data_IF_926276274272
#
_entry.id   IF_926276274272
#
_cell.length_a   1.000
_cell.length_b   1.000
_cell.length_c   1.000
_cell.angle_alpha   90.00
_cell.angle_beta   90.00
_cell.angle_gamma   90.00
#
_symmetry.space_group_name_H-M   'P 1'
#
loop_
_entity.id
_entity.type
_entity.pdbx_description
1 polymer ?
#
# COMPACT_ATOMS: atom_id res chain seq x y z
N UNK A 1 -2.58 -28.27 -14.07
CA UNK A 1 -1.56 -27.61 -13.66
C UNK A 1 -1.00 -27.18 -14.84
N UNK A 2 -1.27 -25.62 -14.93
CA UNK A 2 -0.61 -25.07 -15.92
C UNK A 2 0.99 -24.73 -15.30
N UNK A 3 1.79 -24.66 -15.34
CA UNK A 3 3.47 -24.52 -14.89
C UNK A 3 3.50 -23.44 -15.97
N UNK A 4 3.17 -22.36 -15.43
CA UNK A 4 3.86 -21.02 -16.03
C UNK A 4 5.60 -21.12 -16.24
N UNK A 5 5.58 -20.95 -17.57
CA UNK A 5 7.04 -21.47 -17.56
C UNK A 5 8.01 -20.33 -16.52
N UNK A 6 8.77 -20.93 -15.91
CA UNK A 6 9.61 -19.55 -15.15
C UNK A 6 10.61 -19.05 -15.81
N UNK A 7 10.78 -19.21 -17.54
CA UNK A 7 11.36 -18.73 -17.94
C UNK A 7 10.58 -17.08 -18.96
N UNK A 8 9.41 -17.45 -18.63
CA UNK A 8 8.50 -16.23 -18.87
C UNK A 8 8.28 -15.21 -18.34
N UNK A 9 8.13 -15.53 -16.52
CA UNK A 9 8.63 -14.34 -15.68
C UNK A 9 9.82 -14.03 -15.10
N UNK A 10 11.12 -14.91 -15.73
CA UNK A 10 12.25 -14.11 -15.57
C UNK A 10 12.13 -13.35 -17.11
N UNK A 11 11.80 -13.26 -18.29
CA UNK A 11 12.29 -12.53 -19.64
C UNK A 11 11.14 -11.32 -18.74
N UNK A 12 9.93 -10.78 -18.37
CA UNK A 12 9.55 -10.20 -18.10
C UNK A 12 10.21 -9.10 -16.53
N UNK A 13 10.43 -9.81 -15.98
CA UNK A 13 11.61 -9.44 -15.03
C UNK A 13 12.78 -8.86 -15.57
N UNK A 14 13.23 -9.47 -15.93
CA UNK A 14 14.35 -9.08 -17.00
C UNK A 14 13.81 -7.51 -17.95
N UNK A 15 13.21 -7.58 -18.72
CA UNK A 15 12.23 -6.28 -19.42
C UNK A 15 11.83 -5.11 -18.35
N UNK A 16 11.75 -5.29 -17.46
CA UNK A 16 10.90 -4.81 -16.26
C UNK A 16 12.36 -3.96 -15.78
N UNK A 17 13.01 -4.70 -15.28
CA UNK A 17 14.53 -4.24 -14.84
C UNK A 17 15.45 -3.38 -15.70
N UNK A 18 15.74 -3.94 -17.05
CA UNK A 18 16.66 -3.05 -17.69
C UNK A 18 15.97 -2.13 -18.73
N UNK A 19 14.73 -1.61 -18.51
CA UNK A 19 13.73 -0.25 -19.05
C UNK A 19 14.49 0.41 -18.16
N UNK A 20 15.37 1.82 -18.66
CA UNK A 20 15.22 3.06 -17.95
C UNK A 20 14.15 3.40 -16.47
N UNK A 21 14.33 3.32 -15.17
CA UNK A 21 12.76 3.95 -14.50
C UNK A 21 12.27 5.34 -15.19
N UNK A 22 13.02 5.71 -16.21
CA UNK A 22 12.22 6.52 -17.34
C UNK A 22 10.80 5.76 -18.09
N UNK A 23 12.00 4.66 -18.44
CA UNK A 23 10.80 3.78 -19.80
C UNK A 23 9.95 3.16 -18.96
N UNK A 24 9.98 2.44 -17.64
CA UNK A 24 8.41 2.14 -16.54
C UNK A 24 7.78 3.21 -16.79
N UNK A 25 8.20 4.21 -16.01
CA UNK A 25 7.30 5.51 -15.78
C UNK A 25 6.61 6.21 -17.01
N UNK A 26 7.34 6.17 -18.25
CA UNK A 26 6.29 5.80 -19.87
C UNK A 26 5.90 5.18 -20.60
N UNK A 27 5.99 4.17 -20.16
CA UNK A 27 5.16 2.42 -20.54
C UNK A 27 4.10 2.77 -19.47
N UNK A 28 4.20 3.07 -18.63
CA UNK A 28 2.94 3.31 -17.23
C UNK A 28 1.85 4.66 -17.55
N UNK A 29 2.26 5.63 -17.57
CA UNK A 29 1.49 6.96 -18.43
C UNK A 29 0.83 6.58 -19.00
N UNK A 30 1.50 5.89 -20.12
CA UNK A 30 1.04 5.39 -21.48
C UNK A 30 0.27 4.39 -22.10
N UNK A 31 0.14 3.22 -20.92
CA UNK A 31 -0.56 1.99 -21.54
C UNK A 31 -1.64 2.05 -20.99
N UNK A 32 -2.14 2.89 -19.65
CA UNK A 32 -3.36 2.72 -19.44
C UNK A 32 -4.21 4.07 -19.95
N UNK A 33 -3.63 4.86 -19.90
CA UNK A 33 -4.19 6.29 -20.72
C UNK A 33 -4.20 6.21 -22.47
N UNK A 34 -3.48 5.73 -22.91
CA UNK A 34 -3.77 5.46 -24.37
C UNK A 34 -3.85 4.17 -25.09
N UNK A 35 -3.97 2.67 -24.40
CA UNK A 35 -4.31 2.10 -24.64
C UNK A 35 -5.93 1.84 -24.31
N UNK A 36 -6.35 2.69 -25.62
CA UNK A 36 -7.90 2.20 -25.66
C UNK A 36 -8.12 0.72 -26.07
N UNK A 37 -9.07 -0.03 -26.04
CA UNK A 37 -8.92 -1.39 -25.72
C UNK A 37 -9.72 -1.59 -26.71
N UNK A 38 -10.26 -0.51 -28.02
CA UNK A 38 -10.35 -1.02 -29.40
C UNK A 38 -8.91 -0.70 -30.20
N UNK A 39 -7.60 -0.25 -29.88
CA UNK A 39 -6.63 -0.70 -30.40
C UNK A 39 -6.10 -2.05 -30.17
N UNK A 40 -5.94 -2.42 -29.27
CA UNK A 40 -5.28 -3.62 -29.10
C UNK A 40 -6.12 -4.19 -29.52
N UNK A 41 -7.64 -4.73 -29.60
CA UNK A 41 -8.35 -5.30 -30.44
C UNK A 41 -8.26 -5.40 -31.90
N UNK A 42 -7.90 -3.96 -32.43
CA UNK A 42 -7.45 -4.20 -33.81
C UNK A 42 -6.87 -4.67 -34.39
N UNK A 43 -5.26 -4.78 -33.56
CA UNK A 43 -3.95 -5.31 -33.61
C UNK A 43 -4.48 -6.95 -33.37
N UNK A 44 -4.68 -7.35 -32.38
CA UNK A 44 -5.40 -8.78 -32.38
C UNK A 44 -5.98 -8.96 -33.73
N UNK A 45 -6.79 -8.68 -33.94
CA UNK A 45 -7.88 -8.88 -35.28
C UNK A 45 -6.80 -8.84 -36.60
N UNK A 46 -5.62 -7.45 -36.67
CA UNK A 46 -4.89 -8.26 -37.82
C UNK A 46 -3.96 -8.99 -37.66
N UNK A 47 -3.74 -9.27 -36.65
CA UNK A 47 -2.49 -10.65 -36.27
C UNK A 47 -3.19 -11.20 -36.23
N UNK A 48 -4.47 -12.24 -36.11
CA UNK A 48 -5.41 -12.80 -36.60
C UNK A 48 -6.01 -13.22 -38.20
N UNK A 49 -5.95 -12.21 -38.68
CA UNK A 49 -6.43 -11.97 -40.04
C UNK A 49 -4.90 -12.13 -40.97
N UNK A 50 -3.74 -11.90 -40.84
CA UNK A 50 -2.50 -12.27 -41.45
C UNK A 50 -1.92 -13.66 -40.87
N UNK A 51 -2.32 -14.39 -40.43
CA UNK A 51 -1.43 -15.89 -39.93
C UNK A 51 -1.54 -16.50 -41.67
N UNK A 52 -2.87 -16.49 -42.34
CA UNK A 52 -2.78 -17.29 -43.31
C UNK A 52 -2.80 -16.18 -44.60
N UNK A 53 -2.07 -15.15 -44.66
CA UNK A 53 -1.65 -14.52 -46.33
C UNK A 53 0.02 -14.00 -46.02
N UNK A 54 0.16 -14.99 -47.40
CA UNK A 54 2.10 -14.67 -47.44
C UNK A 54 2.38 -13.14 -47.79
N UNK A 55 1.55 -12.15 -48.12
CA UNK A 55 1.82 -10.43 -48.04
C UNK A 55 1.14 -9.77 -47.56
N UNK A 56 0.80 -10.18 -45.71
CA UNK A 56 0.29 -9.31 -45.08
C UNK A 56 1.18 -8.26 -44.85
N UNK A 57 1.10 -7.16 -44.66
CA UNK A 57 1.70 -5.61 -44.24
C UNK A 57 1.98 -5.99 -42.37
N UNK A 58 3.36 -6.43 -42.04
CA UNK A 58 3.93 -6.07 -40.86
C UNK A 58 3.25 -5.24 -39.98
N UNK A 59 2.91 -5.66 -38.48
CA UNK A 59 2.87 -4.45 -37.30
C UNK A 59 4.21 -3.60 -37.51
N UNK A 60 4.12 -2.15 -37.40
CA UNK A 60 4.78 -1.37 -37.05
C UNK A 60 5.70 -1.58 -35.85
N UNK A 61 6.64 -0.79 -35.21
CA UNK A 61 7.24 -1.01 -33.93
C UNK A 61 6.70 -0.82 -32.58
N UNK A 62 6.07 0.34 -32.78
CA UNK A 62 4.73 0.50 -31.79
C UNK A 62 3.89 -0.29 -31.23
N UNK A 63 2.98 -0.94 -32.22
CA UNK A 63 2.11 -2.27 -32.51
C UNK A 63 2.59 -3.07 -31.85
N UNK A 64 3.55 -3.34 -32.77
CA UNK A 64 4.48 -5.16 -32.18
C UNK A 64 4.56 -5.05 -30.50
N UNK A 65 5.30 -3.87 -29.93
CA UNK A 65 5.64 -3.42 -28.55
C UNK A 65 4.25 -3.78 -27.95
N UNK A 66 3.25 -2.97 -28.37
CA UNK A 66 1.77 -2.71 -27.44
C UNK A 66 1.43 -4.63 -27.33
N UNK A 67 1.46 -4.93 -28.46
CA UNK A 67 0.92 -6.47 -28.47
C UNK A 67 1.83 -7.28 -27.40
N UNK A 68 3.24 -7.40 -27.54
CA UNK A 68 3.74 -7.73 -26.65
C UNK A 68 3.43 -7.62 -25.22
N UNK A 69 3.38 -6.22 -24.74
CA UNK A 69 3.32 -5.96 -23.31
C UNK A 69 1.45 -6.61 -22.96
N UNK A 70 0.65 -6.83 -24.01
CA UNK A 70 -0.48 -7.40 -24.13
C UNK A 70 -0.77 -9.13 -23.72
N UNK A 71 0.42 -9.41 -24.27
CA UNK A 71 0.57 -10.94 -23.84
C UNK A 71 0.91 -10.98 -22.28
N UNK A 72 1.20 -10.83 -21.58
CA UNK A 72 1.71 -10.62 -20.53
C UNK A 72 0.49 -10.74 -19.52
N UNK A 73 0.48 -11.40 -18.47
CA UNK A 73 -0.90 -11.52 -17.87
C UNK A 73 -0.71 -11.36 -16.51
N UNK A 74 -1.70 -10.47 -16.74
CA UNK A 74 -2.18 -9.68 -15.47
C UNK A 74 -0.80 -8.47 -15.08
N UNK A 75 -0.72 -8.03 -16.25
CA UNK A 75 0.04 -6.39 -17.00
C UNK A 75 0.47 -5.27 -16.04
N UNK A 76 -1.14 -5.16 -16.01
CA UNK A 76 -1.34 -3.69 -15.29
C UNK A 76 -1.27 -4.05 -13.82
N UNK A 77 -1.88 -5.24 -13.04
CA UNK A 77 -1.21 -5.50 -11.72
C UNK A 77 0.23 -6.01 -11.31
N UNK A 78 0.61 -6.04 -12.08
CA UNK A 78 2.25 -6.39 -12.12
C UNK A 78 3.00 -4.98 -11.96
N UNK A 79 3.04 -4.46 -13.09
CA UNK A 79 3.51 -2.58 -12.85
C UNK A 79 3.52 -2.15 -12.22
N UNK A 80 1.83 -2.15 -11.51
CA UNK A 80 1.67 -1.30 -10.03
C UNK A 80 2.74 -2.11 -9.19
N UNK A 81 2.34 -3.51 -9.03
CA UNK A 81 3.27 -4.45 -8.02
C UNK A 81 5.05 -3.41 -8.09
N UNK A 82 5.21 -3.15 -8.96
CA UNK A 82 6.39 -3.11 -9.53
C UNK A 82 6.83 -1.79 -8.49
N UNK A 83 6.48 -0.59 -9.41
CA UNK A 83 5.83 0.51 -8.48
C UNK A 83 6.13 1.46 -7.41
N UNK A 84 5.06 0.38 -6.81
CA UNK A 84 4.70 0.56 -5.57
C UNK A 84 5.90 -0.47 -4.63
N UNK A 85 6.58 -0.89 -5.10
CA UNK A 85 8.13 -1.62 -4.38
C UNK A 85 8.61 -0.58 -4.55
N UNK A 86 9.03 -0.04 -5.84
CA UNK A 86 10.09 0.57 -6.07
C UNK A 86 9.73 2.43 -5.27
N UNK A 87 8.60 2.85 -5.06
CA UNK A 87 8.27 3.91 -4.51
C UNK A 87 8.18 3.94 -3.05
N UNK A 88 8.13 2.78 -2.74
CA UNK A 88 7.72 2.36 -1.21
C UNK A 88 9.54 2.39 -0.81
N UNK A 89 10.11 1.40 -0.88
CA UNK A 89 11.91 1.49 -0.92
C UNK A 89 12.17 2.95 -0.82
N UNK A 90 12.09 3.28 -1.88
CA UNK A 90 12.42 5.37 -2.13
C UNK A 90 11.87 5.80 -0.90
N UNK A 91 10.87 6.02 -0.66
CA UNK A 91 10.15 6.77 0.47
C UNK A 91 10.70 6.10 2.00
N UNK A 92 10.99 4.75 2.28
CA UNK A 92 11.66 4.68 3.16
C UNK A 92 13.24 4.74 3.56
N UNK A 93 13.97 4.56 2.45
CA UNK A 93 14.88 5.19 2.42
C UNK A 93 15.39 6.93 2.77
N UNK A 94 14.23 7.19 1.73
CA UNK A 94 14.38 8.57 2.33
C UNK A 94 14.08 9.22 3.89
N UNK A 95 12.91 8.52 4.61
CA UNK A 95 13.11 8.55 5.53
C UNK A 95 13.95 8.30 6.91
N UNK A 96 14.76 7.24 6.50
CA UNK A 96 15.95 6.71 7.38
C UNK A 96 16.81 7.57 7.04
N UNK A 97 17.12 8.16 6.12
CA UNK A 97 18.24 9.28 5.65
C UNK A 97 17.96 10.34 6.60
N UNK A 98 17.18 11.15 6.87
CA UNK A 98 16.13 12.44 7.14
C UNK A 98 16.61 11.63 8.87
N UNK A 99 16.28 10.48 9.14
CA UNK A 99 15.78 10.00 10.69
C UNK A 99 17.56 10.38 11.72
N UNK A 100 18.52 9.45 10.60
CA UNK A 100 19.63 9.54 10.92
C UNK A 100 20.62 10.77 10.64
N UNK A 101 20.61 11.25 9.63
CA UNK A 101 20.78 13.04 10.08
C UNK A 101 20.27 13.55 10.80
N UNK A 102 19.41 13.68 11.42
CA UNK A 102 18.80 14.17 12.77
C UNK A 102 18.94 13.97 13.81
N UNK A 103 19.55 12.66 14.19
CA UNK A 103 20.22 11.87 15.06
C UNK A 103 21.49 12.30 15.26
N UNK A 104 22.66 12.18 14.25
CA UNK A 104 23.91 12.65 14.39
C UNK A 104 23.57 13.71 14.75
N UNK A 105 23.12 14.70 14.30
CA UNK A 105 23.17 15.72 14.73
C UNK A 105 22.44 16.62 16.19
N UNK A 106 21.78 15.34 16.68
CA UNK A 106 20.98 15.86 18.04
C UNK A 106 22.21 15.47 19.10
N UNK A 107 22.98 14.31 18.64
CA UNK A 107 23.93 13.33 19.58
C UNK A 107 25.23 14.58 19.60
N UNK A 108 25.64 15.40 18.29
CA UNK A 108 26.83 15.72 17.82
C UNK A 108 26.67 16.70 18.95
N UNK A 109 25.53 17.48 18.87
CA UNK A 109 25.19 18.74 19.72
C UNK A 109 25.10 18.50 21.48
N UNK A 110 24.71 17.16 21.69
CA UNK A 110 24.79 16.94 23.17
C UNK A 110 25.65 16.44 23.78
N UNK A 111 26.20 15.62 22.87
CA UNK A 111 27.47 14.66 23.72
C UNK A 111 28.98 14.43 23.40
N UNK A 112 29.17 15.54 22.31
CA UNK A 112 30.48 16.02 21.33
C UNK A 112 31.33 16.63 22.44
N UNK A 113 32.34 15.94 22.73
CA UNK A 113 33.63 16.83 24.03
C UNK A 113 33.91 17.85 22.67
N UNK A 114 34.22 17.55 21.66
CA UNK A 114 34.27 19.00 20.59
C UNK A 114 33.66 20.19 20.65
N UNK A 115 32.27 19.64 20.69
CA UNK A 115 30.99 21.42 21.26
C UNK A 115 31.09 21.73 22.16
N UNK A 116 31.37 20.85 23.46
CA UNK A 116 31.59 21.33 24.56
C UNK A 116 32.61 22.25 24.90
N UNK A 117 34.05 22.00 24.27
CA UNK A 117 34.99 22.77 24.22
C UNK A 117 34.87 24.01 23.86
N UNK A 118 34.39 24.04 22.62
CA UNK A 118 34.33 25.38 21.79
C UNK A 118 32.99 26.39 22.47
N UNK A 119 32.04 25.61 23.29
CA UNK A 119 30.82 26.45 23.65
C UNK A 119 31.67 26.32 25.43
N UNK A 120 32.82 25.78 25.56
CA UNK A 120 33.71 26.32 26.96
C UNK A 120 33.95 27.51 26.40
N UNK A 121 35.05 27.38 25.22
CA UNK A 121 35.95 28.69 25.15
C UNK A 121 35.12 30.14 24.84
N UNK A 122 33.93 30.02 24.12
CA UNK A 122 32.98 30.93 24.35
C UNK A 122 32.62 31.51 25.63
N UNK A 123 32.08 30.68 26.88
CA UNK A 123 31.85 31.07 28.28
C UNK A 123 33.31 31.75 28.74
N UNK A 124 34.82 31.07 28.54
CA UNK A 124 35.37 31.66 29.26
C UNK A 124 35.73 33.21 28.56
N UNK A 125 35.98 33.41 27.81
CA UNK A 125 36.06 34.81 26.52
C UNK A 125 35.16 35.53 27.09
N UNK A 126 33.62 35.17 26.98
CA UNK A 126 32.78 35.98 28.00
C UNK A 126 32.78 36.75 28.87
N UNK A 127 33.24 35.28 29.95
CA UNK A 127 33.25 35.97 31.35
C UNK A 127 34.42 36.69 31.26
N UNK A 128 35.55 36.72 31.01
CA UNK A 128 36.91 37.42 30.65
C UNK A 128 36.48 38.71 30.26
N UNK A 129 35.51 38.95 29.56
CA UNK A 129 36.06 40.29 28.98
C UNK A 129 34.73 41.19 29.47
N UNK A 130 33.94 40.24 29.90
CA UNK A 130 32.56 40.78 31.07
C UNK A 130 33.11 41.12 32.51
N UNK A 131 34.13 41.14 32.46
CA UNK A 131 34.93 40.97 33.97
C UNK A 131 34.53 41.76 34.90
N UNK A 132 34.22 42.51 36.06
CA UNK A 132 33.72 43.51 37.03
C UNK A 132 32.45 43.89 36.38
N UNK A 133 31.80 43.41 35.64
CA UNK A 133 30.54 43.49 35.77
C UNK A 133 29.59 41.99 36.25
N UNK A 134 28.66 42.36 37.78
CA UNK A 134 28.25 41.25 38.51
C UNK A 134 27.01 40.51 37.82
N UNK A 135 26.45 41.44 36.87
CA UNK A 135 25.53 40.07 36.02
C UNK A 135 26.04 39.35 34.56
N UNK A 136 27.00 40.18 34.26
CA UNK A 136 27.60 39.39 32.86
C UNK A 136 29.10 39.16 33.33
N UNK A 137 30.06 38.73 34.46
CA UNK A 137 30.89 38.50 33.84
C UNK A 137 31.66 37.27 34.85
N UNK A 138 30.51 36.03 35.43
CA UNK A 138 30.71 35.11 36.05
C UNK A 138 29.14 34.34 35.94
N UNK A 139 28.98 34.00 34.72
CA UNK A 139 28.44 33.42 34.03
C UNK A 139 28.72 31.73 33.74
N UNK A 140 27.59 30.94 34.64
CA UNK A 140 28.28 29.33 33.90
C UNK A 140 27.35 28.91 32.74
N UNK A 141 27.18 29.82 32.26
CA UNK A 141 26.31 29.42 30.75
C UNK A 141 25.62 31.05 29.80
N UNK A 142 25.68 30.58 28.61
CA UNK A 142 24.71 31.38 28.00
C UNK A 142 23.90 30.73 27.06
N UNK A 143 22.75 32.13 27.14
CA UNK A 143 21.46 31.19 25.80
C UNK A 143 22.44 31.41 24.45
N UNK A 144 21.77 30.12 23.66
CA UNK A 144 22.50 29.86 21.92
C UNK A 144 22.26 31.12 20.91
N UNK A 145 21.22 31.96 21.74
CA UNK A 145 21.03 33.09 21.02
C UNK A 145 22.46 34.28 20.20
N UNK A 146 23.34 34.30 21.13
CA UNK A 146 24.76 34.65 21.01
C UNK A 146 25.20 34.09 20.30
N UNK A 147 25.39 33.19 19.76
CA UNK A 147 26.26 32.22 19.06
C UNK A 147 26.48 33.06 17.68
N UNK A 148 25.42 33.58 16.64
CA UNK A 148 25.31 34.20 15.58
C UNK A 148 26.18 35.28 15.86
N UNK A 149 26.00 36.05 16.85
CA UNK A 149 26.66 37.61 17.52
C UNK A 149 27.81 37.63 17.95
N UNK A 150 28.52 36.43 17.75
CA UNK A 150 30.39 36.63 17.91
C UNK A 150 30.80 37.33 17.27
N UNK A 151 30.45 36.99 15.40
CA UNK A 151 30.89 37.48 14.73
C UNK A 151 31.54 38.83 14.47
N UNK A 152 30.16 39.68 15.53
CA UNK A 152 29.73 41.12 15.26
C UNK A 152 30.72 41.94 16.46
N UNK A 153 31.37 40.98 17.47
CA UNK A 153 31.81 41.13 18.30
C UNK A 153 33.55 41.97 17.95
N UNK A 154 34.26 42.56 17.72
CA UNK A 154 35.40 43.03 17.25
C UNK A 154 36.43 43.38 17.95
N UNK A 155 37.77 43.37 17.57
CA UNK A 155 39.34 43.75 18.30
C UNK A 155 39.03 45.23 18.40
N UNK A 156 39.61 45.65 19.16
CA UNK A 156 40.23 47.07 19.16
C UNK A 156 40.26 47.82 17.65
N UNK A 157 41.00 47.10 17.22
CA UNK A 157 41.75 47.42 15.95
C UNK A 157 40.88 47.10 14.81
N UNK A 158 39.81 46.41 14.70
CA UNK A 158 38.68 45.80 14.33
C UNK A 158 39.13 44.59 12.89
N UNK A 159 40.22 44.47 12.77
CA UNK A 159 40.92 43.34 12.54
C UNK A 159 40.27 41.86 12.74
N UNK A 160 39.40 41.60 13.71
CA UNK A 160 40.00 40.37 13.96
C UNK A 160 37.86 40.37 14.96
N UNK A 161 37.55 39.30 14.22
CA UNK A 161 35.82 38.79 15.26
C UNK A 161 36.75 38.30 16.82
N UNK A 162 35.41 38.29 17.51
CA UNK A 162 35.49 37.50 18.79
C UNK A 162 35.37 36.08 18.26
N UNK A 163 34.81 35.21 16.97
CA UNK A 163 34.43 34.36 16.16
C UNK A 163 36.09 33.48 15.85
N UNK A 164 36.27 34.55 15.04
CA UNK A 164 37.65 34.82 14.81
C UNK A 164 38.68 34.57 15.58
N UNK A 165 38.93 34.90 16.38
CA UNK A 165 39.60 34.47 17.76
C UNK A 165 39.29 33.22 18.39
N UNK A 166 38.24 32.60 18.69
CA UNK A 166 37.87 31.61 19.41
C UNK A 166 38.20 30.77 18.04
N UNK A 167 38.27 30.72 16.93
CA UNK A 167 38.67 29.41 15.72
C UNK A 167 40.05 29.51 16.12
N UNK A 168 41.09 30.52 15.88
CA UNK A 168 42.50 30.41 15.83
C UNK A 168 42.77 29.76 16.92
N UNK A 169 42.02 30.51 18.32
CA UNK A 169 42.63 29.83 19.55
C UNK A 169 42.44 28.59 19.66
N UNK A 170 41.38 27.72 19.36
CA UNK A 170 40.65 26.85 19.43
C UNK A 170 42.01 25.47 18.48
N UNK A 171 41.63 25.98 16.83
CA UNK A 171 42.68 25.33 16.13
C UNK A 171 44.51 25.27 16.88
N UNK A 172 45.22 26.07 17.73
CA UNK A 172 46.19 26.58 18.18
C UNK A 172 46.29 25.36 19.43
N UNK A 173 45.12 25.39 20.02
CA UNK A 173 45.72 24.82 21.76
C UNK A 173 44.56 23.60 21.57
N UNK A 174 43.67 23.09 20.59
CA UNK A 174 42.95 21.88 20.73
C UNK A 174 42.65 21.12 19.50
N UNK A 175 43.48 21.29 18.39
CA UNK A 175 43.64 20.54 17.41
C UNK A 175 44.84 20.49 16.88
N UNK A 176 45.32 19.09 16.96
CA UNK A 176 47.57 18.57 16.80
C UNK A 176 47.16 18.56 15.39
N UNK A 177 45.91 18.32 14.31
CA UNK A 177 45.84 18.57 13.18
C UNK A 177 45.70 19.93 12.62
N UNK A 178 45.98 20.58 12.89
CA UNK A 178 45.60 22.30 12.29
C UNK A 178 46.38 22.22 10.88
N UNK A 179 45.74 22.42 9.90
CA UNK A 179 46.41 22.85 8.77
C UNK A 179 46.87 21.45 7.87
N UNK A 180 46.54 20.17 8.67
CA UNK A 180 46.33 18.92 7.81
C UNK A 180 45.40 18.53 7.57
N UNK A 181 45.49 17.87 6.38
CA UNK A 181 43.80 17.05 6.00
C UNK A 181 43.19 16.42 6.92
N UNK A 182 43.98 15.72 7.97
CA UNK A 182 43.17 15.15 9.00
C UNK A 182 42.49 15.54 10.01
N UNK A 183 42.94 17.37 9.44
CA UNK A 183 42.08 18.10 10.93
C UNK A 183 40.86 18.04 10.66
N UNK A 184 39.67 17.39 11.55
CA UNK A 184 38.23 17.38 11.71
C UNK A 184 37.63 18.76 12.49
N UNK A 185 36.21 19.07 11.61
CA UNK A 185 35.67 20.32 12.26
C UNK A 185 34.94 20.16 13.11
N UNK A 186 35.12 20.86 14.32
CA UNK A 186 34.58 20.61 15.68
C UNK A 186 32.83 20.80 16.37
N UNK A 187 32.38 21.02 14.97
CA UNK A 187 30.96 21.37 15.16
C UNK A 187 30.12 19.95 14.10
N UNK A 188 29.34 20.25 14.06
CA UNK A 188 28.45 19.22 13.08
C UNK A 188 28.54 20.20 11.90
N UNK A 189 28.49 19.06 10.60
CA UNK A 189 28.28 19.94 9.19
C UNK A 189 27.43 20.74 9.04
N UNK A 190 26.87 22.25 8.45
CA UNK A 190 26.58 23.15 8.16
C UNK A 190 25.40 22.66 7.89
N UNK A 191 25.79 21.46 6.31
CA UNK A 191 24.89 21.33 5.57
C UNK A 191 23.97 20.22 6.29
N UNK A 192 24.40 20.15 7.70
CA UNK A 192 23.33 18.76 8.30
C UNK A 192 22.78 19.73 9.21
N UNK A 193 22.87 20.48 10.28
CA UNK A 193 22.72 21.54 10.39
C UNK A 193 21.12 21.89 9.58
N UNK A 194 21.14 22.49 8.49
CA UNK A 194 20.71 22.93 7.80
C UNK A 194 19.14 22.09 7.09
N UNK A 195 20.06 21.02 6.86
CA UNK A 195 18.67 19.59 6.52
C UNK A 195 17.62 19.78 8.01
N UNK A 196 18.45 19.01 9.16
CA UNK A 196 17.81 18.95 9.92
C UNK A 196 16.96 20.33 10.57
N UNK A 197 17.04 21.59 10.43
CA UNK A 197 16.54 22.73 10.48
C UNK A 197 15.09 22.42 9.40
N UNK A 198 15.09 22.21 8.14
CA UNK A 198 14.43 22.13 7.51
C UNK A 198 13.05 21.32 8.31
N UNK A 199 12.94 19.87 8.99
CA UNK A 199 12.57 18.99 9.07
C UNK A 199 11.23 19.12 10.23
N UNK A 200 10.13 18.63 10.22
CA UNK A 200 9.28 18.43 10.90
C UNK A 200 8.89 17.16 10.79
N UNK A 201 8.25 16.59 12.63
CA UNK A 201 7.99 15.49 12.96
C UNK A 201 6.29 14.68 12.21
N UNK A 202 5.72 15.98 11.86
CA UNK A 202 4.50 15.86 11.69
C UNK A 202 4.23 15.02 10.05
N UNK A 203 5.70 15.82 9.04
CA UNK A 203 5.80 15.20 7.62
C UNK A 203 6.34 13.46 7.92
N UNK A 204 7.44 13.52 8.76
CA UNK A 204 7.76 11.89 9.23
C UNK A 204 6.22 10.89 9.51
N UNK A 205 5.12 11.93 10.19
CA UNK A 205 4.71 11.07 11.01
C UNK A 205 3.26 10.84 9.44
N UNK A 206 3.33 11.69 8.55
CA UNK A 206 2.05 11.66 7.58
C UNK A 206 3.08 10.27 6.52
N UNK A 207 4.21 10.56 6.17
CA UNK A 207 4.90 9.56 5.66
C UNK A 207 4.96 8.25 6.03
N UNK A 208 5.05 7.59 7.21
CA UNK A 208 4.66 6.51 8.00
C UNK A 208 3.76 5.86 7.80
N UNK A 209 2.24 6.67 8.21
CA UNK A 209 1.05 6.30 7.66
C UNK A 209 0.90 6.15 6.69
N UNK A 210 1.44 6.96 5.52
CA UNK A 210 0.99 6.10 4.01
C UNK A 210 2.17 5.39 3.76
N UNK A 211 3.55 4.93 4.26
CA UNK A 211 3.55 3.37 4.31
C UNK A 211 2.91 2.49 4.84
N UNK A 212 2.12 2.63 5.56
CA UNK A 212 1.24 1.85 7.07
C UNK A 212 -0.25 1.56 6.31
N UNK A 213 -0.51 2.21 5.52
CA UNK A 213 -1.61 2.22 4.42
C UNK A 213 -1.47 0.98 3.39
N UNK A 214 -0.22 1.68 2.73
CA UNK A 214 0.22 1.14 1.65
C UNK A 214 0.87 -0.52 1.79
N UNK A 215 0.87 -1.08 2.94
CA UNK A 215 1.74 -1.92 3.26
C UNK A 215 0.27 -2.89 3.68
N UNK A 216 -1.18 -2.19 4.43
CA UNK A 216 -2.33 -2.83 4.64
C UNK A 216 -2.55 -3.02 3.55
N UNK A 217 -3.18 -2.60 2.27
CA UNK A 217 -3.33 -2.89 1.20
C UNK A 217 -3.14 -4.06 0.41
N UNK A 218 -1.61 -4.25 0.56
CA UNK A 218 -0.63 -5.18 0.21
C UNK A 218 -1.09 -6.81 0.94
N UNK A 219 -1.38 -6.53 2.25
CA UNK A 219 -1.34 -7.96 2.84
C UNK A 219 -3.16 -7.94 2.68
N UNK A 220 -3.94 -7.42 2.30
CA UNK A 220 -5.31 -7.40 2.50
C UNK A 220 -5.49 -8.56 0.91
N UNK A 221 -4.76 -8.05 0.31
CA UNK A 221 -4.96 -8.39 -0.96
C UNK A 221 -4.59 -9.91 -1.13
N UNK A 222 -3.44 -9.83 -0.89
CA UNK A 222 -2.54 -11.73 -0.63
C UNK A 222 -3.81 -12.47 0.06
N UNK A 223 -4.34 -11.78 1.04
CA UNK A 223 -5.41 -13.07 1.91
C UNK A 223 -6.13 -13.16 1.20
N UNK A 224 -6.99 -12.06 0.06
CA UNK A 224 -8.25 -12.38 -0.53
C UNK A 224 -7.93 -13.68 -1.76
N UNK A 225 -6.26 -13.64 -2.35
CA UNK A 225 -6.39 -13.98 -3.39
C UNK A 225 -6.38 -15.45 -2.95
N UNK A 226 -5.33 -15.92 -1.83
CA UNK A 226 -5.27 -17.57 -1.06
C UNK A 226 -7.02 -17.61 -0.99
N UNK A 227 -7.71 -16.73 -0.37
CA UNK A 227 -9.36 -17.71 -0.47
C UNK A 227 -10.03 -17.62 -1.58
N UNK A 228 -9.89 -17.03 -2.78
CA UNK A 228 -10.05 -17.35 -3.90
C UNK A 228 -9.36 -18.05 -4.28
N UNK A 229 -8.10 -18.87 -4.75
CA UNK A 229 -7.73 -20.10 -4.54
C UNK A 229 -7.88 -21.07 -3.97
N UNK A 230 -8.10 -21.16 -2.82
CA UNK A 230 -9.04 -22.12 -1.84
C UNK A 230 -10.46 -22.11 -2.37
N UNK A 231 -11.27 -21.89 -2.86
CA UNK A 231 -12.06 -21.64 -2.98
C UNK A 231 -12.75 -22.25 -4.53
N UNK A 232 -11.71 -21.71 -5.28
CA UNK A 232 -11.59 -22.24 -6.91
C UNK A 232 -11.37 -23.99 -6.76
N UNK A 233 -10.32 -24.44 -5.94
CA UNK A 233 -9.86 -25.56 -5.83
C UNK A 233 -11.11 -26.69 -5.25
N UNK A 234 -12.17 -26.00 -3.93
CA UNK A 234 -13.07 -26.79 -3.47
C UNK A 234 -14.39 -26.95 -4.86
N UNK A 235 -14.00 -25.76 -5.56
CA UNK A 235 -15.20 -25.61 -6.51
C UNK A 235 -14.97 -26.87 -7.26
N UNK A 236 -13.57 -27.14 -8.24
CA UNK A 236 -13.32 -28.30 -8.58
C UNK A 236 -13.40 -29.20 -8.29
N UNK A 237 -12.71 -29.78 -7.09
CA UNK A 237 -13.43 -30.69 -6.62
C UNK A 237 -14.84 -31.57 -6.47
N UNK A 238 -15.54 -30.38 -6.13
CA UNK A 238 -16.77 -30.45 -6.01
C UNK A 238 -17.64 -30.83 -7.30
N UNK A 239 -16.82 -30.56 -8.83
CA UNK A 239 -17.16 -30.86 -9.94
C UNK A 239 -16.54 -32.10 -10.36
N UNK A 240 -15.76 -32.55 -9.73
CA UNK A 240 -15.02 -33.93 -9.83
C UNK A 240 -16.03 -34.73 -9.23
N UNK A 241 -16.23 -34.63 -8.05
CA UNK A 241 -16.86 -35.67 -7.24
C UNK A 241 -18.50 -35.74 -7.69
N UNK A 242 -19.17 -35.36 -8.00
CA UNK A 242 -20.71 -35.06 -9.06
C UNK A 242 -20.24 -35.43 -10.08
N UNK A 243 -18.72 -35.91 -11.21
CA UNK A 243 -18.81 -36.44 -12.25
C UNK A 243 -19.40 -35.20 -13.29
N UNK A 244 -19.51 -33.79 -12.89
CA UNK A 244 -19.35 -32.98 -13.79
C UNK A 244 -19.18 -32.05 -14.56
N UNK A 245 -19.05 -32.45 -15.80
CA UNK A 245 -18.45 -32.20 -17.37
C UNK A 245 -18.49 -30.72 -17.80
N UNK A 246 -17.43 -29.92 -17.97
CA UNK A 246 -17.16 -28.53 -18.57
C UNK A 246 -18.38 -28.82 -20.17
N UNK A 247 -18.80 -27.96 -20.26
CA UNK A 247 -19.46 -27.73 -21.51
C UNK A 247 -18.41 -27.78 -22.99
N UNK A 248 -18.63 -28.06 -23.86
CA UNK A 248 -17.79 -27.59 -25.19
C UNK A 248 -17.68 -26.49 -25.48
N UNK A 249 -16.23 -26.50 -25.41
CA UNK A 249 -15.68 -25.08 -25.71
C UNK A 249 -15.10 -24.62 -24.05
N UNK A 250 -15.51 -24.98 -23.16
CA UNK A 250 -15.15 -24.71 -21.81
C UNK A 250 -13.84 -25.22 -21.03
N UNK A 251 -12.59 -24.44 -20.66
CA UNK A 251 -11.62 -25.08 -19.98
C UNK A 251 -11.87 -26.17 -18.88
N UNK A 252 -12.84 -24.90 -18.34
CA UNK A 252 -13.20 -26.01 -16.86
C UNK A 252 -14.52 -25.77 -16.33
N UNK A 253 -15.27 -26.48 -15.44
CA UNK A 253 -16.87 -26.54 -15.33
C UNK A 253 -17.11 -25.04 -15.10
N UNK A 254 -17.66 -24.36 -15.28
CA UNK A 254 -18.60 -22.84 -14.71
C UNK A 254 -19.01 -23.24 -13.71
N UNK A 255 -19.23 -22.09 -13.14
CA UNK A 255 -20.05 -21.58 -11.72
C UNK A 255 -21.54 -22.32 -11.89
N UNK A 256 -21.84 -21.58 -13.06
CA UNK A 256 -23.08 -21.30 -13.34
C UNK A 256 -23.96 -23.20 -14.00
N UNK A 257 -22.92 -23.85 -14.50
CA UNK A 257 -23.01 -25.22 -15.43
C UNK A 257 -23.63 -25.84 -13.84
N UNK A 258 -22.46 -26.05 -13.01
CA UNK A 258 -22.70 -27.24 -11.46
C UNK A 258 -24.40 -26.32 -11.14
N UNK A 259 -23.83 -25.12 -10.56
CA UNK A 259 -24.94 -24.44 -9.00
C UNK A 259 -26.59 -24.22 -10.03
N UNK A 260 -26.84 -24.32 -11.48
CA UNK A 260 -27.77 -23.90 -11.87
C UNK A 260 -29.02 -25.45 -11.53
N UNK A 261 -28.38 -26.73 -11.64
CA UNK A 261 -28.38 -27.80 -11.54
C UNK A 261 -29.02 -27.81 -10.08
N UNK A 262 -28.21 -27.63 -9.11
CA UNK A 262 -28.29 -27.60 -7.92
C UNK A 262 -29.71 -26.83 -7.47
N UNK A 263 -29.75 -25.39 -7.86
CA UNK A 263 -30.81 -24.57 -7.76
C UNK A 263 -32.05 -25.12 -8.59
N UNK A 264 -32.45 -25.86 -9.23
CA UNK A 264 -33.62 -25.89 -10.09
C UNK A 264 -34.02 -27.16 -9.01
N UNK A 265 -32.79 -28.37 -8.54
CA UNK A 265 -33.44 -29.20 -7.72
C UNK A 265 -33.94 -28.85 -6.55
N UNK A 266 -33.08 -28.02 -5.70
CA UNK A 266 -33.30 -27.19 -4.10
C UNK A 266 -34.82 -26.65 -3.91
N UNK A 267 -34.71 -25.81 -5.42
CA UNK A 267 -35.84 -25.37 -5.31
C UNK A 267 -37.10 -26.35 -5.46
N UNK A 268 -37.73 -27.44 -5.97
CA UNK A 268 -38.66 -27.88 -6.40
C UNK A 268 -38.66 -28.72 -5.25
N UNK A 269 -37.06 -29.09 -4.47
CA UNK A 269 -37.33 -29.92 -2.90
C UNK A 269 -37.72 -29.32 -1.93
N UNK A 270 -37.49 -28.09 -1.98
CA UNK A 270 -37.76 -27.49 -1.12
C UNK A 270 -39.35 -26.77 -0.61
N UNK A 271 -40.45 -26.75 -2.32
CA UNK A 271 -41.48 -26.57 -2.23
C UNK A 271 -42.68 -27.81 -1.54
N UNK A 272 -41.87 -29.11 -2.43
CA UNK A 272 -42.43 -30.05 -1.64
C UNK A 272 -41.87 -30.62 -0.18
N UNK A 273 -41.03 -29.89 0.72
CA UNK A 273 -41.04 -30.40 2.28
C UNK A 273 -41.73 -29.54 2.48
N UNK A 274 -42.23 -28.13 1.63
CA UNK A 274 -43.11 -27.13 2.65
C UNK A 274 -44.46 -28.02 2.55
N UNK A 275 -44.87 -28.58 1.45
CA UNK A 275 -46.05 -29.47 1.62
C UNK A 275 -46.38 -30.48 2.28
N UNK A 276 -44.94 -31.16 2.02
CA UNK A 276 -45.60 -32.27 3.21
C UNK A 276 -45.68 -32.24 4.74
N UNK A 277 -44.28 -31.05 5.03
CA UNK A 277 -44.56 -31.03 6.31
C UNK A 277 -45.96 -30.86 7.36
N UNK A 278 -46.73 -29.63 5.87
CA UNK A 278 -47.80 -29.11 6.13
C UNK A 278 -48.93 -30.47 6.50
N UNK A 279 -49.31 -31.11 5.65
CA UNK A 279 -49.97 -32.33 5.11
C UNK A 279 -49.67 -33.43 6.36
N UNK A 280 -48.35 -33.59 6.72
CA UNK A 280 -47.72 -34.33 8.22
C UNK A 280 -48.31 -33.12 9.91
N UNK A 281 -48.33 -32.74 9.38
CA UNK A 281 -48.67 -31.62 10.58
C UNK A 281 -50.41 -32.12 10.60
N UNK A 282 -50.94 -31.46 9.54
CA UNK A 282 -52.84 -32.30 9.41
C UNK A 282 -53.05 -33.21 9.90
N UNK A 283 -52.45 -34.05 9.44
CA UNK A 283 -52.56 -35.96 9.83
C UNK A 283 -52.28 -35.88 11.44
N UNK A 284 -51.56 -34.88 11.53
CA UNK A 284 -50.94 -35.85 13.27
C UNK A 284 -52.01 -34.81 14.38
N UNK A 285 -52.72 -33.62 13.56
CA UNK A 285 -53.63 -32.83 14.27
C UNK A 285 -55.19 -33.73 14.48
N UNK A 286 -55.58 -33.84 13.37
CA UNK A 286 -56.44 -35.17 13.02
C UNK A 286 -56.58 -36.57 13.78
N UNK A 287 -55.29 -36.91 13.76
CA UNK A 287 -55.07 -38.01 14.92
C UNK A 287 -55.00 -37.79 16.10
N UNK A 288 -54.76 -36.24 16.53
CA UNK A 288 -55.19 -35.90 17.76
C UNK A 288 -56.54 -35.85 18.46
N UNK A 289 -57.31 -35.10 17.56
CA UNK A 289 -58.57 -35.23 17.35
C UNK A 289 -59.61 -36.33 18.04
N UNK A 290 -59.01 -37.33 16.73
CA UNK A 290 -59.80 -38.39 17.00
C UNK A 290 -59.50 -39.15 18.53
N UNK A 291 -58.60 -39.16 18.51
CA UNK A 291 -58.39 -39.65 20.18
C UNK A 291 -58.20 -38.84 21.35
N UNK A 292 -59.32 -37.48 21.33
CA UNK A 292 -59.86 -36.93 22.23
C UNK A 292 -61.07 -36.77 21.75
N UNK A 293 -61.58 -37.26 20.85
CA UNK A 293 -63.37 -37.65 21.03
C UNK A 293 -64.22 -36.37 21.10
N UNK A 294 -63.83 -35.43 20.60
CA UNK A 294 -64.16 -33.91 20.40
C UNK A 294 -64.98 -33.33 18.97
N UNK A 295 -66.51 -33.45 18.90
CA UNK A 295 -66.62 -33.43 18.08
C UNK A 295 -67.19 -32.03 17.21
N UNK A 296 -66.56 -30.92 17.95
CA UNK A 296 -66.79 -29.76 17.78
C UNK A 296 -66.28 -28.90 17.11
N UNK A 297 -65.24 -28.60 16.38
CA UNK A 297 -64.50 -28.16 15.79
C UNK A 297 -64.44 -28.12 14.19
N UNK A 298 -65.46 -28.86 13.33
CA UNK A 298 -65.53 -29.49 12.13
C UNK A 298 -65.98 -28.05 11.58
N UNK A 299 -66.73 -27.45 11.93
CA UNK A 299 -66.97 -25.97 11.37
C UNK A 299 -65.89 -25.11 11.50
N UNK A 300 -64.87 -25.08 12.43
CA UNK A 300 -63.91 -23.64 12.47
C UNK A 300 -63.03 -23.72 11.18
N UNK A 301 -62.99 -25.08 10.83
CA UNK A 301 -61.59 -25.15 9.97
C UNK A 301 -61.91 -24.58 8.47
N UNK A 302 -63.56 -24.70 8.59
CA UNK A 302 -63.86 -24.14 6.93
C UNK A 302 -63.48 -22.43 6.72
N UNK A 303 -63.90 -21.95 7.65
CA UNK A 303 -63.39 -20.49 7.73
C UNK A 303 -61.57 -19.54 8.03
N UNK A 304 -60.68 -20.74 7.91
CA UNK A 304 -59.25 -20.58 7.47
C UNK A 304 -59.04 -20.57 6.28
N UNK A 305 -59.27 -21.46 5.61
CA UNK A 305 -58.79 -22.12 4.19
C UNK A 305 -59.68 -22.02 2.94
N UNK A 306 -60.61 -20.46 2.83
CA UNK A 306 -61.29 -19.46 2.16
C UNK A 306 -61.44 -18.18 2.47
N UNK A 307 -60.41 -17.07 2.52
CA UNK A 307 -60.88 -15.55 2.80
C UNK A 307 -62.21 -14.48 1.85
N UNK A 308 -62.80 -15.99 1.01
CA UNK A 308 -63.43 -14.92 0.25
C UNK A 308 -65.34 -15.35 -0.22
N UNK A 309 -65.48 -16.17 1.23
CA UNK A 309 -67.22 -16.20 0.96
C UNK A 309 -67.72 -15.66 2.32
N UNK A 310 -67.57 -13.84 2.67
CA UNK A 310 -68.36 -14.10 3.74
C UNK A 310 -68.56 -12.46 3.41
N UNK A 311 -69.56 -12.19 2.01
CA UNK A 311 -70.51 -11.32 2.04
C UNK A 311 -70.97 -11.42 0.48
N UNK A 312 -72.31 -12.03 0.69
CA UNK A 312 -73.56 -12.39 -0.59
C UNK A 312 -74.47 -12.68 0.77
N UNK A 313 -75.68 -11.78 1.58
CA UNK A 313 -77.22 -12.47 1.98
C UNK A 313 -77.10 -12.23 3.21
N UNK A 314 -77.61 -10.48 3.66
CA UNK A 314 -78.99 -10.08 4.96
C UNK A 314 -78.95 -9.01 4.53
N UNK A 315 -79.97 -8.77 3.66
CA UNK A 315 -81.21 -7.24 3.95
C UNK A 315 -82.15 -7.89 5.44
N UNK A 316 -82.30 -7.10 6.38
CA UNK A 316 -83.36 -6.42 6.94
C UNK A 316 -83.02 -5.55 7.81
#
# INVERSE_FOLDING_TARGET
MAKANQTEVEHCTYLLYFLPTVGLFSAVVCFPQRVQQEELDKIEKHIKSSKDKENAKPLDKPEQFLYQLSLIPNFSGRVFCILFQSSFSECMSSIMKKLDTLQRVCKALQDSETVKTVLGLVLAFGNFMNGGNRTRGQADGFTLDILPKLKDVKSSDSLKSLLSYIVAYYLRHFEEDAGKETCVFPLPEPHDLFQASQMKFEDFQKDLLRLRKDLRAKSELETLDAQLSSTHKLFLELTVFFSVKAKAGEKEVSLNTLFCIWHEFSSDFKDQWKKENKAILKERYEQSCQRRGCPLWSQKLNLQTNPNQVTQGQES
#
